data_IF_631790805945
#
_entry.id   IF_631790805945
#
_cell.length_a   1.000
_cell.length_b   1.000
_cell.length_c   1.000
_cell.angle_alpha   90.00
_cell.angle_beta   90.00
_cell.angle_gamma   90.00
#
_symmetry.space_group_name_H-M   'P 1'
#
loop_
_entity.id
_entity.type
_entity.pdbx_description
1 polymer ?
#
# COMPACT_ATOMS: atom_id res chain seq x y z
N UNK A 1 1.74 9.49 -5.65
CA UNK A 1 2.83 10.75 -4.28
C UNK A 1 3.87 9.54 -3.68
N UNK A 2 3.36 8.65 -3.24
CA UNK A 2 4.43 7.65 -2.61
C UNK A 2 5.50 6.74 -3.24
N UNK A 3 5.03 6.90 -3.93
CA UNK A 3 6.03 5.57 -5.48
C UNK A 3 6.81 6.83 -5.54
N UNK A 4 6.83 7.92 -5.91
CA UNK A 4 7.98 8.96 -6.32
C UNK A 4 8.80 9.39 -5.29
N UNK A 5 8.10 9.54 -4.04
CA UNK A 5 8.50 9.72 -2.69
C UNK A 5 9.88 8.78 -2.75
N UNK A 6 8.99 7.16 -2.54
CA UNK A 6 10.14 5.93 -2.20
C UNK A 6 11.13 6.00 -2.95
N UNK A 7 10.53 6.17 -4.75
CA UNK A 7 12.16 6.25 -5.70
C UNK A 7 12.74 7.31 -5.00
N UNK A 8 12.53 8.23 -4.72
CA UNK A 8 13.89 9.59 -4.36
C UNK A 8 14.58 8.43 -3.15
N UNK A 9 14.01 8.44 -2.36
CA UNK A 9 14.51 7.39 -0.85
C UNK A 9 15.48 6.27 -1.21
N UNK A 10 15.46 6.08 -3.12
CA UNK A 10 16.18 4.73 -3.00
C UNK A 10 15.84 3.68 -3.35
N UNK A 11 14.18 3.26 -3.28
CA UNK A 11 13.39 2.15 -2.81
C UNK A 11 13.47 1.91 -4.41
N UNK A 12 13.19 0.40 -4.23
CA UNK A 12 12.75 -0.37 -5.38
C UNK A 12 11.21 -0.47 -5.46
N UNK A 13 10.42 0.27 -6.86
CA UNK A 13 8.56 0.40 -6.66
C UNK A 13 8.03 -0.21 -7.37
N UNK A 14 7.18 -0.93 -6.84
CA UNK A 14 5.97 -1.80 -8.03
C UNK A 14 4.98 -1.57 -8.07
N UNK A 15 3.91 -0.85 -8.99
CA UNK A 15 2.89 -0.47 -8.95
C UNK A 15 2.07 -1.33 -10.03
N UNK A 16 0.73 -1.46 -9.44
CA UNK A 16 -0.19 -2.62 -9.37
C UNK A 16 -1.23 -1.53 -9.28
N UNK A 17 -2.61 -1.78 -10.55
CA UNK A 17 -3.16 -1.01 -10.51
C UNK A 17 -4.26 -1.13 -11.74
N UNK A 18 -5.34 -1.52 -11.74
CA UNK A 18 -6.60 -2.04 -12.52
C UNK A 18 -6.69 -0.63 -14.13
N UNK A 19 -6.32 0.27 -13.88
CA UNK A 19 -6.36 1.34 -14.76
C UNK A 19 -5.03 1.15 -15.63
N UNK A 20 -5.04 0.30 -16.70
CA UNK A 20 -3.73 0.34 -17.97
C UNK A 20 -3.03 1.62 -18.05
N UNK A 21 -4.00 2.77 -18.27
CA UNK A 21 -3.27 4.05 -18.79
C UNK A 21 -2.63 4.69 -17.73
N UNK A 22 -2.76 4.17 -16.17
CA UNK A 22 -1.74 4.80 -15.09
C UNK A 22 -1.02 3.89 -14.91
N UNK A 23 -0.58 2.39 -15.00
CA UNK A 23 0.63 1.59 -15.40
C UNK A 23 1.08 2.23 -16.35
N UNK A 24 0.62 2.32 -17.71
CA UNK A 24 1.63 2.86 -18.61
C UNK A 24 2.24 4.62 -18.33
N UNK A 25 1.71 5.11 -17.59
CA UNK A 25 2.05 6.23 -17.20
C UNK A 25 3.53 6.48 -16.09
N UNK A 26 3.16 4.96 -15.41
CA UNK A 26 4.45 4.53 -14.14
C UNK A 26 5.22 3.86 -15.08
N UNK A 27 4.73 3.57 -15.99
CA UNK A 27 6.33 2.60 -16.50
C UNK A 27 7.18 3.38 -17.32
N UNK A 28 7.12 4.68 -17.71
CA UNK A 28 7.73 5.82 -18.02
C UNK A 28 8.20 6.59 -17.14
N UNK A 29 8.50 6.46 -15.89
CA UNK A 29 9.16 6.87 -14.97
C UNK A 29 10.37 5.59 -14.40
N UNK A 30 11.91 5.76 -14.89
CA UNK A 30 12.90 5.24 -14.51
C UNK A 30 12.85 4.87 -12.69
N UNK A 31 13.07 3.25 -12.72
CA UNK A 31 12.84 2.79 -10.96
C UNK A 31 11.57 2.15 -10.48
N UNK A 32 10.79 2.69 -11.43
CA UNK A 32 9.51 1.91 -11.52
C UNK A 32 9.03 0.63 -12.45
N UNK A 33 8.64 -0.17 -11.47
CA UNK A 33 8.30 -1.42 -12.37
C UNK A 33 6.49 -1.73 -12.19
N UNK A 34 6.07 -2.11 -12.93
CA UNK A 34 4.51 -2.54 -12.82
C UNK A 34 4.28 -3.78 -13.09
N UNK A 35 3.03 -4.29 -12.51
CA UNK A 35 3.00 -5.80 -12.75
C UNK A 35 1.34 -5.97 -11.87
N UNK A 36 0.79 -7.38 -12.08
CA UNK A 36 -0.25 -7.55 -11.68
C UNK A 36 -0.33 -7.22 -9.83
N UNK A 37 -1.35 -7.07 -9.18
CA UNK A 37 -1.24 -7.14 -7.66
C UNK A 37 -0.19 -8.25 -6.90
N UNK A 38 -1.21 -9.96 -7.40
CA UNK A 38 -0.32 -10.90 -7.14
C UNK A 38 1.38 -10.96 -7.21
N UNK A 39 1.92 -10.78 -8.73
CA UNK A 39 3.46 -10.65 -8.87
C UNK A 39 3.50 -9.27 -7.47
N UNK A 40 3.30 -8.33 -7.56
CA UNK A 40 3.75 -7.21 -6.66
C UNK A 40 3.98 -7.42 -5.17
N UNK A 41 2.80 -7.87 -5.14
CA UNK A 41 3.05 -8.95 -3.42
C UNK A 41 3.85 -9.58 -3.33
N UNK A 42 4.46 -10.93 -4.05
CA UNK A 42 5.40 -11.97 -3.79
C UNK A 42 6.72 -11.26 -4.04
N UNK A 43 6.79 -10.00 -4.99
CA UNK A 43 7.89 -9.27 -4.70
C UNK A 43 8.53 -8.25 -3.88
N UNK A 44 7.52 -7.66 -3.06
CA UNK A 44 7.69 -6.28 -2.30
C UNK A 44 7.74 -6.94 -0.96
N UNK A 45 8.73 -6.26 -0.06
CA UNK A 45 8.67 -6.39 1.23
C UNK A 45 7.84 -5.52 2.06
N UNK A 46 7.50 -4.31 1.36
CA UNK A 46 6.24 -3.32 1.90
C UNK A 46 5.29 -3.34 0.72
N UNK A 47 3.96 -3.63 1.36
CA UNK A 47 2.76 -3.12 0.52
C UNK A 47 2.07 -2.32 1.01
N UNK A 48 2.21 -0.94 0.20
CA UNK A 48 1.14 0.00 0.15
C UNK A 48 -0.41 0.10 -0.46
N UNK A 49 -1.17 -0.12 0.35
CA UNK A 49 -2.90 -0.50 -0.09
C UNK A 49 -3.32 1.53 -0.51
N UNK A 50 -3.77 1.56 -1.48
CA UNK A 50 -3.90 2.38 -1.82
C UNK A 50 -5.35 2.89 -3.12
N UNK A 51 -6.24 2.18 -2.65
CA UNK A 51 -7.23 1.54 -3.43
C UNK A 51 -8.55 2.44 -2.75
N UNK A 52 -9.36 2.77 -3.82
CA UNK A 52 -11.18 3.45 -2.96
C UNK A 52 -11.17 1.90 -2.20
N UNK A 53 -12.23 2.56 -1.09
CA UNK A 53 -12.71 1.74 -0.11
C UNK A 53 -13.81 0.92 -0.37
N UNK A 54 -14.28 1.03 -1.36
CA UNK A 54 -15.34 0.04 -2.27
C UNK A 54 -14.36 -0.97 -3.06
N UNK A 55 -13.27 -0.63 -3.37
CA UNK A 55 -12.50 -1.62 -3.92
C UNK A 55 -11.74 -2.91 -2.93
N UNK A 56 -11.37 -2.18 -1.57
CA UNK A 56 -10.22 -2.42 -0.61
C UNK A 56 -10.38 -4.04 -0.09
N UNK A 57 -11.75 -4.97 0.07
CA UNK A 57 -11.96 -5.95 0.70
C UNK A 57 -11.93 -6.83 -0.57
N UNK A 58 -12.33 -6.29 -2.00
CA UNK A 58 -11.50 -6.98 -2.97
C UNK A 58 -10.00 -7.71 -3.25
N UNK A 59 -8.80 -6.11 -3.12
CA UNK A 59 -8.03 -6.66 -3.26
C UNK A 59 -7.31 -7.27 -2.19
N UNK A 60 -7.85 -6.66 -1.10
CA UNK A 60 -7.36 -7.92 0.15
C UNK A 60 -7.24 -8.97 0.18
N UNK A 61 -9.08 -9.73 -0.27
CA UNK A 61 -8.57 -10.89 -0.43
C UNK A 61 -8.53 -11.75 -2.02
N UNK A 62 -7.88 -10.91 -2.94
CA UNK A 62 -6.92 -11.74 -3.84
C UNK A 62 -5.58 -11.50 -3.46
N UNK A 63 -5.17 -10.66 -2.45
CA UNK A 63 -3.47 -10.50 -1.80
C UNK A 63 -3.45 -11.51 -0.89
N UNK A 64 -4.06 -11.88 -0.48
CA UNK A 64 -4.02 -12.77 1.42
C UNK A 64 -3.08 -13.66 0.71
N UNK A 65 -3.59 -14.77 -0.21
CA UNK A 65 -2.72 -16.08 0.11
C UNK A 65 -1.22 -15.91 -0.36
N UNK A 66 -1.03 -14.75 -0.71
CA UNK A 66 0.42 -14.12 -1.32
C UNK A 66 1.05 -14.15 -0.05
N UNK A 67 0.55 -13.34 0.72
CA UNK A 67 1.33 -12.43 1.80
C UNK A 67 2.38 -13.79 2.30
N UNK A 68 3.39 -13.51 2.88
CA UNK A 68 4.62 -13.99 3.50
C UNK A 68 4.58 -13.71 4.95
N UNK A 69 5.14 -14.46 5.49
CA UNK A 69 5.83 -13.94 6.98
C UNK A 69 6.11 -12.99 7.22
N UNK A 70 6.56 -11.89 8.13
CA UNK A 70 6.86 -10.34 8.11
C UNK A 70 6.95 -9.92 6.78
N UNK A 71 5.81 -9.90 6.42
CA UNK A 71 5.58 -8.33 5.24
C UNK A 71 4.65 -8.05 5.99
N UNK A 72 5.17 -6.13 5.67
CA UNK A 72 4.19 -5.50 6.29
C UNK A 72 3.21 -5.10 5.25
N UNK A 73 2.03 -4.60 5.35
CA UNK A 73 0.86 -4.46 4.71
C UNK A 73 0.26 -2.98 5.27
N UNK A 74 0.40 -1.76 4.83
CA UNK A 74 -0.11 -1.15 5.54
C UNK A 74 -1.13 0.02 4.44
N UNK A 75 -2.09 0.27 4.72
CA UNK A 75 -3.32 1.22 4.09
C UNK A 75 -2.97 2.41 4.52
N UNK A 76 -3.16 2.78 3.55
CA UNK A 76 -3.33 4.98 3.35
C UNK A 76 -5.13 5.73 3.46
N UNK A 77 -5.80 4.62 3.29
CA UNK A 77 -7.35 4.95 3.19
C UNK A 77 -7.68 6.01 3.68
N UNK A 78 -9.27 6.65 4.22
CA UNK A 78 -9.87 7.63 4.96
C UNK A 78 -9.92 7.00 6.39
N UNK A 79 -10.56 6.30 6.22
CA UNK A 79 -11.51 5.22 7.08
C UNK A 79 -10.63 4.52 7.73
N UNK A 80 -10.71 3.65 9.27
CA UNK A 80 -9.56 2.80 10.20
C UNK A 80 -10.60 1.86 10.14
N UNK A 81 -11.84 1.69 10.70
CA UNK A 81 -12.34 0.38 11.23
C UNK A 81 -11.78 -0.90 10.07
N UNK A 82 -13.20 -0.02 8.95
CA UNK A 82 -13.42 -1.54 8.32
C UNK A 82 -11.82 -1.60 7.52
N UNK A 83 -10.92 -1.22 6.89
CA UNK A 83 -9.59 -1.79 6.60
C UNK A 83 -9.16 -2.94 7.73
N UNK A 84 -8.97 -1.99 8.63
CA UNK A 84 -8.14 -2.68 9.92
C UNK A 84 -8.98 -4.13 9.95
N UNK A 85 -9.80 -4.41 10.09
CA UNK A 85 -10.96 -5.25 10.11
C UNK A 85 -11.20 -6.14 9.29
N UNK A 86 -11.19 -5.63 7.97
CA UNK A 86 -10.75 -6.61 6.56
C UNK A 86 -9.42 -7.15 6.82
N UNK A 87 -8.32 -5.95 7.12
CA UNK A 87 -6.60 -6.82 6.71
C UNK A 87 -6.83 -7.96 7.74
N UNK A 88 -7.16 -7.81 9.22
CA UNK A 88 -7.49 -8.81 10.16
C UNK A 88 -7.66 -10.38 9.80
N UNK A 89 -9.09 -9.72 9.19
CA UNK A 89 -9.85 -11.06 8.85
C UNK A 89 -9.29 -11.55 7.96
N UNK A 90 -8.38 -11.44 6.95
CA UNK A 90 -7.86 -12.24 5.77
C UNK A 90 -6.38 -12.72 5.78
N UNK A 91 -5.62 -11.60 6.25
CA UNK A 91 -3.99 -11.76 6.76
C UNK A 91 -3.80 -12.13 7.87
N UNK A 92 -3.36 -13.04 7.78
CA UNK A 92 -2.98 -14.32 9.19
C UNK A 92 -1.27 -14.29 9.33
N UNK A 93 -0.35 -13.86 7.98
CA UNK A 93 0.64 -14.28 8.66
C UNK A 93 1.70 -12.44 8.20
N UNK A 94 1.20 -12.11 8.07
CA UNK A 94 1.89 -10.29 7.43
C UNK A 94 1.29 -9.64 9.13
N UNK A 95 2.27 -8.70 9.10
CA UNK A 95 2.46 -7.41 9.86
C UNK A 95 1.46 -6.40 9.40
N UNK A 96 0.14 -6.21 9.89
CA UNK A 96 -0.60 -4.93 9.30
C UNK A 96 -0.86 -3.88 10.23
N UNK A 97 -0.87 -2.55 9.33
CA UNK A 97 -0.83 -1.19 10.11
C UNK A 97 -1.66 -0.38 9.07
N UNK A 98 -2.83 0.49 9.71
CA UNK A 98 -3.74 1.23 9.07
C UNK A 98 -3.02 2.59 9.24
N UNK A 99 -3.10 3.57 8.37
CA UNK A 99 -2.47 4.56 8.04
C UNK A 99 -3.19 5.71 7.67
N UNK A 100 -3.58 7.00 8.29
CA UNK A 100 -3.95 8.13 7.44
C UNK A 100 -2.70 9.06 7.19
N UNK A 101 -2.45 9.81 6.10
CA UNK A 101 -2.02 10.51 5.91
C UNK A 101 -2.79 11.93 6.25
N UNK A 102 -2.13 13.00 6.59
CA UNK A 102 -3.45 13.66 7.01
C UNK A 102 -3.11 15.17 6.01
N UNK A 103 -2.55 14.73 4.98
CA UNK A 103 -2.26 15.71 3.79
C UNK A 103 -2.35 14.84 2.64
N UNK A 104 -2.53 16.24 1.66
CA UNK A 104 -3.04 16.20 0.38
C UNK A 104 -2.11 15.95 -0.80
N UNK A 105 -2.49 15.72 -2.17
CA UNK A 105 -1.90 15.25 -2.86
C UNK A 105 -0.26 16.71 -3.27
N UNK A 106 -0.98 18.08 -2.93
CA UNK A 106 -0.32 19.36 -2.89
C UNK A 106 1.19 19.30 -1.77
N UNK A 107 1.09 18.46 -1.05
CA UNK A 107 2.33 17.99 -0.08
C UNK A 107 3.68 17.97 -0.67
N UNK A 108 4.86 18.23 -0.73
CA UNK A 108 6.40 17.63 -1.18
C UNK A 108 7.18 17.51 -0.68
N UNK A 109 6.92 16.67 1.04
CA UNK A 109 7.59 15.79 1.53
C UNK A 109 6.73 15.35 2.78
N UNK A 110 7.42 14.32 3.35
CA UNK A 110 6.69 13.87 4.62
C UNK A 110 7.35 15.12 6.06
N UNK A 111 8.17 15.77 5.83
CA UNK A 111 8.39 16.74 6.83
C UNK A 111 7.42 17.69 7.26
N UNK A 112 7.31 17.44 8.44
CA UNK A 112 6.18 18.54 9.55
C UNK A 112 4.99 18.19 8.94
N UNK A 113 4.93 16.79 8.28
CA UNK A 113 3.57 16.36 7.73
C UNK A 113 2.75 15.42 8.50
N UNK A 114 1.97 15.14 9.12
CA UNK A 114 1.17 14.18 10.18
C UNK A 114 0.39 13.09 9.79
N UNK A 115 0.48 11.89 10.78
CA UNK A 115 -0.14 10.74 10.12
C UNK A 115 -0.97 10.18 11.46
N UNK A 116 -1.61 10.30 10.62
CA UNK A 116 -2.73 8.49 12.22
C UNK A 116 -2.16 7.29 11.85
N UNK A 117 -1.81 6.69 12.83
CA UNK A 117 -1.62 4.97 12.80
C UNK A 117 -2.11 4.29 13.58
N UNK A 118 -3.15 3.05 13.39
CA UNK A 118 -3.47 2.25 13.83
C UNK A 118 -2.96 1.20 14.31
N UNK A 119 -1.94 1.00 15.28
CA UNK A 119 -1.60 -0.39 15.46
C UNK A 119 -2.46 -1.18 16.47
N UNK A 120 -2.50 -2.37 16.20
CA UNK A 120 -3.40 -3.30 16.19
C UNK A 120 -2.76 -4.60 16.98
N UNK A 121 -1.80 -4.61 17.23
CA UNK A 121 -0.64 -5.29 18.41
C UNK A 121 -0.55 -5.47 19.13
N UNK A 122 -0.77 -5.78 20.17
CA UNK A 122 0.15 -5.72 22.05
C UNK A 122 1.72 -5.78 21.76
N UNK A 123 2.17 -4.50 22.49
CA UNK A 123 3.65 -3.99 22.70
C UNK A 123 4.35 -5.06 23.34
#
# INVERSE_FOLDING_TARGET
WFAHFLLKDGKEVIIADRDERKLLEAKQQPGIRVATNVEAVKSADVILISVPIDDFSKVIEEICPFIRPEQVVIDITSIKVFPIETMHKHIKTGLVLGTHPMFGPGAKSIRNQNFALTPTNET
#
